data_IF_206308262838
#
_entry.id   IF_206308262838
#
_cell.length_a   1.000
_cell.length_b   1.000
_cell.length_c   1.000
_cell.angle_alpha   90.00
_cell.angle_beta   90.00
_cell.angle_gamma   90.00
#
_symmetry.space_group_name_H-M   'P 1'
#
loop_
_entity.id
_entity.type
_entity.pdbx_description
1 polymer ?
#
# COMPACT_ATOMS: atom_id res chain seq x y z
N UNK A 1 15.05 -36.81 6.60
CA UNK A 1 15.37 -35.67 6.36
C UNK A 1 16.53 -35.13 5.24
N UNK A 2 16.66 -33.82 4.32
CA UNK A 2 17.73 -34.19 3.60
C UNK A 2 18.46 -32.85 4.43
N UNK A 3 19.94 -33.63 4.44
CA UNK A 3 20.69 -32.66 5.19
C UNK A 3 21.23 -31.57 4.37
N UNK A 4 21.49 -30.85 4.71
CA UNK A 4 21.52 -29.38 4.75
C UNK A 4 23.16 -29.23 4.22
N UNK A 5 23.71 -28.73 2.91
CA UNK A 5 24.72 -27.91 3.12
C UNK A 5 25.21 -27.32 4.17
N UNK A 6 26.51 -27.25 3.94
CA UNK A 6 27.40 -26.39 5.18
C UNK A 6 27.12 -24.32 4.99
N UNK A 7 26.97 -24.34 3.73
CA UNK A 7 26.33 -22.42 3.21
C UNK A 7 25.07 -22.59 4.00
N UNK A 8 24.09 -23.49 3.53
CA UNK A 8 22.58 -23.50 4.11
C UNK A 8 22.54 -23.39 5.51
N UNK A 9 23.09 -24.21 6.08
CA UNK A 9 23.09 -23.88 7.73
C UNK A 9 23.71 -22.56 8.00
N UNK A 10 25.02 -22.29 7.88
CA UNK A 10 25.49 -20.61 7.70
C UNK A 10 24.36 -19.80 7.47
N UNK A 11 23.57 -19.79 6.20
CA UNK A 11 22.29 -18.93 6.15
C UNK A 11 21.27 -18.90 7.07
N UNK A 12 20.67 -20.51 7.38
CA UNK A 12 20.04 -20.54 8.33
C UNK A 12 20.70 -19.42 9.94
N UNK A 13 21.39 -20.18 10.25
CA UNK A 13 22.31 -19.56 11.39
C UNK A 13 22.13 -17.91 11.68
N UNK A 14 22.62 -17.19 10.41
CA UNK A 14 22.72 -15.61 9.80
C UNK A 14 20.72 -15.14 9.82
N UNK A 15 19.94 -16.14 9.31
CA UNK A 15 18.29 -15.79 9.81
C UNK A 15 18.33 -15.54 11.53
N UNK A 16 18.52 -16.32 12.14
CA UNK A 16 18.13 -16.30 13.32
C UNK A 16 18.79 -15.69 14.09
N UNK A 17 20.06 -14.97 13.97
CA UNK A 17 21.02 -13.88 14.51
C UNK A 17 20.28 -12.60 14.26
N UNK A 18 19.57 -12.23 12.66
CA UNK A 18 19.27 -11.41 12.21
C UNK A 18 18.08 -11.00 13.01
N UNK A 19 16.46 -12.01 13.37
CA UNK A 19 15.68 -12.18 13.91
C UNK A 19 15.71 -12.02 15.08
N UNK A 20 17.23 -12.06 16.06
CA UNK A 20 17.10 -12.23 17.45
C UNK A 20 17.76 -11.02 17.48
N UNK A 21 18.40 -9.88 16.75
CA UNK A 21 19.04 -8.63 16.27
C UNK A 21 17.57 -7.51 16.18
N UNK A 22 16.83 -7.81 15.14
CA UNK A 22 15.34 -7.25 15.11
C UNK A 22 14.52 -7.18 16.31
N UNK A 23 14.66 -8.41 17.21
CA UNK A 23 13.57 -8.58 18.18
C UNK A 23 14.26 -7.57 19.39
N UNK A 24 15.57 -7.28 19.90
CA UNK A 24 16.62 -7.02 20.39
C UNK A 24 16.23 -4.91 20.49
N UNK A 25 16.15 -4.97 18.90
CA UNK A 25 15.90 -3.47 18.41
C UNK A 25 14.93 -3.06 18.69
N UNK A 26 13.44 -4.17 18.50
CA UNK A 26 12.29 -3.69 19.07
C UNK A 26 12.32 -3.68 20.28
N UNK A 27 12.45 -4.13 21.27
CA UNK A 27 12.35 -3.98 22.18
C UNK A 27 12.90 -2.89 23.30
N UNK A 28 14.12 -2.81 22.18
CA UNK A 28 15.21 -1.28 23.16
C UNK A 28 14.14 -0.40 22.60
N UNK A 29 13.62 0.01 21.25
CA UNK A 29 12.97 1.03 20.92
C UNK A 29 11.87 1.31 21.78
N UNK A 30 10.94 0.07 21.83
CA UNK A 30 9.76 0.04 22.58
C UNK A 30 9.80 0.37 24.24
N UNK A 31 10.51 -0.10 24.85
CA UNK A 31 11.09 0.13 26.05
C UNK A 31 12.08 1.38 26.16
N UNK A 32 12.41 2.33 25.06
CA UNK A 32 13.09 3.80 25.59
C UNK A 32 12.20 4.42 26.27
N UNK A 33 13.12 5.22 27.79
CA UNK A 33 13.15 5.78 28.60
C UNK A 33 13.87 7.00 28.24
N UNK A 34 13.19 8.25 28.30
CA UNK A 34 14.43 9.65 28.14
C UNK A 34 14.58 9.66 29.34
N UNK A 35 14.73 9.01 30.40
CA UNK A 35 15.53 9.38 32.07
C UNK A 35 16.19 8.35 32.07
N UNK A 36 16.67 7.40 30.71
CA UNK A 36 18.22 6.53 31.13
C UNK A 36 18.94 6.99 30.72
N UNK A 37 20.23 7.00 31.68
CA UNK A 37 21.35 7.41 30.67
C UNK A 37 21.68 6.94 29.26
N UNK A 38 22.25 7.62 28.14
CA UNK A 38 22.49 7.31 27.16
C UNK A 38 23.41 7.96 26.16
N UNK A 39 23.40 8.30 24.82
CA UNK A 39 24.51 8.88 24.24
C UNK A 39 24.00 10.79 24.62
N UNK A 40 23.08 10.99 24.23
CA UNK A 40 22.45 12.15 23.88
C UNK A 40 22.00 13.08 25.68
N UNK A 41 21.98 11.62 26.56
CA UNK A 41 21.44 11.93 28.05
C UNK A 41 23.12 12.02 28.91
N UNK A 42 23.76 11.78 28.49
CA UNK A 42 25.32 11.22 29.24
C UNK A 42 25.63 11.76 30.49
N UNK A 43 25.21 12.98 31.13
CA UNK A 43 25.02 13.80 32.29
C UNK A 43 24.23 13.19 33.18
N UNK A 44 23.27 11.70 33.16
CA UNK A 44 22.35 11.47 33.64
C UNK A 44 22.70 10.58 34.80
N UNK A 45 22.53 10.02 35.79
CA UNK A 45 23.00 9.56 36.81
C UNK A 45 21.75 8.40 37.38
N UNK A 46 21.36 7.61 36.77
CA UNK A 46 20.23 6.80 37.65
C UNK A 46 19.95 5.43 36.93
N UNK A 47 18.79 4.86 37.58
CA UNK A 47 18.58 3.14 36.81
C UNK A 47 18.23 3.00 35.83
N UNK A 48 18.51 2.03 35.10
CA UNK A 48 18.45 1.76 33.57
C UNK A 48 17.08 1.17 33.40
N UNK A 49 15.78 2.21 32.75
CA UNK A 49 14.18 1.05 32.39
C UNK A 49 14.33 0.57 31.37
N UNK A 50 15.44 0.55 30.61
CA UNK A 50 15.26 -0.08 29.09
C UNK A 50 15.03 -1.59 29.72
N UNK A 51 14.20 -2.17 29.08
CA UNK A 51 14.11 -3.63 28.92
C UNK A 51 15.07 -4.30 28.81
N UNK A 52 16.04 -3.56 27.99
CA UNK A 52 17.40 -4.34 26.80
C UNK A 52 18.83 -4.28 27.97
N UNK A 53 18.46 -3.10 28.65
CA UNK A 53 19.38 -2.52 29.58
C UNK A 53 20.27 -1.18 28.65
N UNK A 54 21.57 -0.91 28.93
CA UNK A 54 22.28 0.05 29.29
C UNK A 54 22.48 0.49 27.69
N UNK A 55 22.83 -0.71 26.52
CA UNK A 55 23.29 -0.94 25.63
C UNK A 55 22.03 -0.67 24.49
N UNK A 56 20.43 -1.28 25.03
CA UNK A 56 19.00 -0.97 24.68
C UNK A 56 19.04 0.28 24.41
N UNK A 57 19.12 1.11 25.71
CA UNK A 57 19.20 2.59 26.00
C UNK A 57 19.88 3.46 25.07
N UNK A 58 21.24 2.98 24.63
CA UNK A 58 22.10 3.76 24.15
C UNK A 58 21.70 3.83 22.39
N UNK A 59 21.62 2.37 22.04
CA UNK A 59 21.34 2.17 20.70
C UNK A 59 19.90 3.19 20.48
N UNK A 60 18.68 2.75 21.71
CA UNK A 60 17.27 3.31 20.94
C UNK A 60 17.57 5.07 20.78
N UNK A 61 18.42 5.43 22.01
CA UNK A 61 18.50 7.20 21.79
C UNK A 61 18.80 7.46 20.33
N UNK A 62 20.44 6.98 20.04
CA UNK A 62 21.12 7.45 18.95
C UNK A 62 20.15 6.85 17.25
N UNK A 63 19.17 6.07 17.74
CA UNK A 63 18.22 5.77 16.67
C UNK A 63 16.95 6.58 16.44
N UNK A 64 16.49 7.25 17.65
CA UNK A 64 15.72 8.50 17.88
C UNK A 64 16.21 9.39 17.17
N UNK A 65 17.21 9.76 17.93
CA UNK A 65 17.93 11.34 17.39
C UNK A 65 18.30 11.54 16.25
N UNK A 66 18.70 10.21 15.53
CA UNK A 66 18.77 10.54 14.24
C UNK A 66 18.03 9.92 13.32
N UNK A 67 16.76 9.30 13.51
CA UNK A 67 16.23 8.84 12.58
C UNK A 67 14.13 9.34 12.72
N UNK A 68 14.14 9.91 14.36
CA UNK A 68 12.85 9.89 14.75
C UNK A 68 11.45 8.59 14.91
N UNK A 69 10.82 8.90 14.48
CA UNK A 69 9.83 8.08 14.57
C UNK A 69 10.58 6.55 13.20
N UNK A 70 10.84 7.07 12.42
CA UNK A 70 11.93 5.84 11.22
C UNK A 70 12.92 4.85 11.51
N UNK A 71 13.12 5.10 13.28
CA UNK A 71 13.67 4.51 13.90
C UNK A 71 12.86 2.98 13.96
N UNK A 72 12.08 2.94 14.05
CA UNK A 72 10.97 1.76 13.91
C UNK A 72 10.96 1.34 12.92
N UNK A 73 11.58 1.20 11.84
CA UNK A 73 11.79 0.38 10.36
C UNK A 73 12.89 -0.44 10.39
N UNK A 74 13.77 -0.13 11.40
CA UNK A 74 15.01 -0.71 11.53
C UNK A 74 14.80 -2.23 11.81
N UNK A 75 14.28 -1.92 12.94
CA UNK A 75 14.10 -3.70 13.16
C UNK A 75 13.12 -4.66 12.15
N UNK A 76 12.12 -3.83 11.32
CA UNK A 76 11.48 -4.93 10.20
C UNK A 76 12.57 -4.97 9.10
N UNK A 77 13.63 -4.52 8.76
CA UNK A 77 14.20 -4.50 7.75
C UNK A 77 15.62 -5.31 7.87
N UNK A 78 16.10 -5.55 9.89
CA UNK A 78 16.83 -6.30 9.71
C UNK A 78 16.27 -7.54 9.54
N UNK A 79 14.66 -7.96 10.34
CA UNK A 79 14.38 -9.08 10.36
C UNK A 79 13.86 -9.44 8.50
N UNK A 80 13.44 -9.05 7.90
CA UNK A 80 13.39 -9.01 6.63
C UNK A 80 14.33 -9.47 5.76
N UNK A 81 15.33 -8.34 5.93
CA UNK A 81 16.96 -8.98 5.35
C UNK A 81 17.36 -10.64 6.00
N UNK A 82 17.46 -11.05 7.02
CA UNK A 82 17.50 -12.15 7.44
C UNK A 82 16.78 -13.06 6.41
N UNK A 83 15.34 -13.06 6.76
CA UNK A 83 14.60 -13.68 5.66
C UNK A 83 14.94 -13.53 4.25
N UNK A 84 15.12 -12.68 3.68
CA UNK A 84 15.08 -12.57 2.45
C UNK A 84 16.82 -13.51 2.04
N UNK A 85 17.61 -13.36 3.00
CA UNK A 85 18.99 -13.43 2.68
C UNK A 85 18.71 -15.39 2.72
N UNK A 86 18.08 -15.84 3.64
CA UNK A 86 17.93 -17.07 3.96
C UNK A 86 16.82 -17.43 2.52
N UNK A 87 16.03 -17.40 2.34
CA UNK A 87 15.28 -17.23 0.69
C UNK A 87 16.09 -17.60 -0.38
N UNK A 88 16.84 -16.53 -0.35
CA UNK A 88 18.16 -16.38 -1.51
C UNK A 88 18.80 -17.73 -1.56
N UNK A 89 18.94 -18.47 -0.47
CA UNK A 89 19.89 -19.45 -0.22
C UNK A 89 20.30 -20.86 -1.40
N UNK A 90 19.09 -20.62 -2.36
CA UNK A 90 19.39 -21.91 -3.55
C UNK A 90 19.86 -20.74 -4.53
N UNK A 91 20.06 -19.65 -4.97
CA UNK A 91 20.70 -18.46 -6.02
C UNK A 91 22.10 -18.36 -5.67
N UNK A 92 22.86 -18.95 -4.71
CA UNK A 92 24.35 -17.88 -4.36
C UNK A 92 24.92 -18.03 -5.53
N UNK A 93 24.69 -18.51 -6.72
CA UNK A 93 25.92 -18.61 -8.15
C UNK A 93 25.29 -17.69 -8.68
N UNK A 94 24.69 -16.75 -8.70
CA UNK A 94 24.27 -15.38 -9.70
C UNK A 94 23.93 -14.21 -8.59
N UNK A 95 24.77 -14.04 -7.85
CA UNK A 95 24.62 -12.68 -7.21
C UNK A 95 24.68 -11.45 -7.99
N UNK A 96 23.98 -10.68 -8.63
CA UNK A 96 23.88 -9.47 -9.11
C UNK A 96 23.72 -8.48 -8.38
N UNK A 97 25.53 -7.91 -8.04
CA UNK A 97 26.15 -6.88 -7.35
C UNK A 97 24.95 -5.44 -8.03
N UNK A 98 24.53 -5.30 -9.34
CA UNK A 98 23.70 -4.33 -9.37
C UNK A 98 22.45 -4.05 -8.74
N UNK A 99 21.68 -4.91 -8.64
CA UNK A 99 20.70 -5.35 -8.00
C UNK A 99 20.57 -5.34 -6.63
N UNK A 100 21.72 -5.54 -5.71
CA UNK A 100 22.21 -5.44 -4.46
C UNK A 100 22.28 -3.44 -4.21
N UNK A 101 23.48 -3.35 -4.80
CA UNK A 101 23.48 -1.93 -5.16
C UNK A 101 22.54 -0.96 -5.42
N UNK A 102 21.24 -1.40 -5.94
CA UNK A 102 19.87 -0.71 -6.40
C UNK A 102 19.30 -0.89 -5.26
N UNK A 103 19.07 -1.69 -4.17
CA UNK A 103 18.35 -2.31 -2.54
C UNK A 103 18.94 -1.15 -1.89
N UNK A 104 20.25 -1.00 -1.49
CA UNK A 104 20.84 -0.51 -0.84
C UNK A 104 20.43 0.97 -0.97
N UNK A 105 20.40 1.74 -2.11
CA UNK A 105 20.26 3.03 -2.97
C UNK A 105 19.21 3.45 -2.04
N UNK A 106 18.10 2.63 -2.97
CA UNK A 106 16.56 2.62 -2.51
C UNK A 106 16.07 2.99 -1.29
N UNK A 107 16.71 2.02 -0.16
CA UNK A 107 16.65 1.90 0.87
C UNK A 107 17.37 3.72 1.89
N UNK A 108 18.17 3.94 1.29
CA UNK A 108 18.67 5.02 1.78
C UNK A 108 17.50 6.25 1.39
N UNK A 109 17.40 5.98 0.34
CA UNK A 109 16.92 7.38 -1.05
C UNK A 109 15.27 6.91 0.28
N UNK A 110 14.94 6.27 0.42
CA UNK A 110 13.31 5.85 1.04
C UNK A 110 13.59 6.21 2.24
N UNK A 111 14.87 6.22 3.10
CA UNK A 111 14.97 6.27 4.69
C UNK A 111 15.16 8.23 4.68
N UNK A 112 15.96 8.83 3.80
CA UNK A 112 16.37 10.30 3.44
C UNK A 112 14.36 10.90 3.11
N UNK A 113 13.84 10.44 2.01
CA UNK A 113 12.74 11.15 2.03
C UNK A 113 11.30 10.82 3.52
N UNK A 114 11.51 9.86 3.77
CA UNK A 114 10.54 9.12 4.60
C UNK A 114 10.77 10.44 6.18
N UNK A 115 11.84 10.16 6.56
CA UNK A 115 12.92 10.85 7.69
C UNK A 115 12.32 12.88 7.75
N UNK A 116 12.40 13.14 6.36
CA UNK A 116 12.18 14.69 5.78
C UNK A 116 10.51 14.85 5.95
N UNK A 117 10.17 13.64 5.28
CA UNK A 117 8.89 13.70 5.57
C UNK A 117 7.91 14.19 6.73
N UNK A 118 8.69 12.83 7.84
CA UNK A 118 7.46 12.71 9.33
C UNK A 118 8.02 13.87 9.88
N UNK A 119 9.71 14.81 9.78
CA UNK A 119 9.82 16.17 10.16
C UNK A 119 9.19 16.95 9.97
N UNK A 120 8.29 17.43 8.67
CA UNK A 120 7.47 18.16 8.44
C UNK A 120 6.07 18.16 8.76
N UNK A 121 5.80 16.94 9.37
CA UNK A 121 3.80 16.31 9.36
C UNK A 121 3.70 15.88 10.05
N UNK A 122 4.26 15.01 11.16
CA UNK A 122 4.64 14.51 12.30
C UNK A 122 4.95 15.80 13.17
N UNK A 123 4.05 15.23 15.16
CA UNK A 123 4.28 15.66 16.00
C UNK A 123 5.51 15.31 16.52
N UNK A 124 7.33 16.16 17.26
CA UNK A 124 7.97 15.72 17.78
C UNK A 124 7.64 14.53 18.70
N UNK A 125 8.61 13.41 18.53
CA UNK A 125 8.77 11.98 19.65
C UNK A 125 9.59 12.58 20.78
N UNK A 126 8.88 12.36 21.98
CA UNK A 126 9.25 12.40 23.37
C UNK A 126 10.12 14.39 23.27
N UNK A 127 11.40 14.32 23.32
CA UNK A 127 12.57 15.46 22.86
C UNK A 127 12.95 15.36 21.97
N UNK A 128 12.81 14.45 20.87
CA UNK A 128 13.28 14.38 19.45
C UNK A 128 12.38 14.91 18.17
N UNK A 129 12.80 15.20 17.36
CA UNK A 129 12.42 15.78 15.70
C UNK A 129 11.46 14.03 15.09
N UNK A 130 10.54 14.57 14.51
CA UNK A 130 9.80 13.59 14.45
C UNK A 130 10.60 12.72 13.17
N UNK A 131 11.40 13.50 12.57
CA UNK A 131 12.17 12.98 11.22
C UNK A 131 13.38 12.72 12.23
N UNK A 132 13.89 12.32 13.15
CA UNK A 132 14.98 12.90 13.69
C UNK A 132 16.20 13.78 13.34
N UNK A 133 17.44 14.35 13.71
CA UNK A 133 18.39 15.14 13.35
C UNK A 133 18.04 14.61 11.03
N UNK A 134 18.35 13.35 10.83
CA UNK A 134 18.55 13.37 9.40
C UNK A 134 17.24 13.87 8.43
N UNK A 135 16.24 13.97 9.39
CA UNK A 135 14.62 14.88 8.67
C UNK A 135 14.81 16.03 9.01
N UNK A 136 15.44 16.78 10.07
CA UNK A 136 15.75 18.23 10.07
C UNK A 136 16.01 18.74 9.28
N UNK A 137 17.47 18.40 9.17
CA UNK A 137 18.42 18.88 8.05
C UNK A 137 18.00 18.64 6.82
N UNK A 138 17.46 18.00 5.85
CA UNK A 138 16.73 17.57 4.82
C UNK A 138 16.07 18.52 4.49
N UNK A 139 14.55 18.53 5.45
CA UNK A 139 13.55 19.38 5.53
C UNK A 139 14.04 20.84 5.26
N UNK A 140 14.50 21.38 6.17
CA UNK A 140 15.50 22.56 6.28
C UNK A 140 16.47 23.41 4.71
N UNK A 141 16.84 21.70 4.40
CA UNK A 141 17.94 22.59 3.37
C UNK A 141 17.32 22.84 1.91
N UNK A 142 15.56 22.07 1.76
CA UNK A 142 14.36 22.05 0.81
C UNK A 142 13.75 23.68 1.13
N UNK A 143 13.03 23.41 2.45
CA UNK A 143 12.45 23.93 2.82
C UNK A 143 11.95 26.35 2.16
N UNK A 144 13.78 26.82 2.09
CA UNK A 144 13.82 27.72 1.68
C UNK A 144 13.65 28.16 0.50
N UNK A 145 13.92 27.20 -0.74
CA UNK A 145 14.18 27.23 -1.90
C UNK A 145 12.55 27.09 -2.28
N UNK A 146 11.70 25.64 -1.86
CA UNK A 146 10.44 24.69 -2.51
C UNK A 146 9.08 25.25 -1.61
N UNK A 147 9.20 26.17 -0.88
CA UNK A 147 8.16 26.13 0.56
C UNK A 147 7.82 24.54 1.04
N UNK A 148 6.77 24.99 1.64
CA UNK A 148 6.19 23.28 2.67
C UNK A 148 5.73 22.71 1.27
N UNK A 149 5.07 22.78 0.55
CA UNK A 149 3.98 21.98 -1.02
C UNK A 149 5.40 21.27 -1.47
N UNK A 150 6.50 22.13 -2.21
CA UNK A 150 7.59 21.54 -2.97
C UNK A 150 7.88 20.64 -2.39
N UNK A 151 8.55 21.16 -0.97
CA UNK A 151 9.56 20.39 0.17
C UNK A 151 8.76 19.04 -0.13
N UNK A 152 7.66 19.26 0.60
CA UNK A 152 6.65 17.13 0.91
C UNK A 152 7.09 16.63 -0.92
N UNK A 153 6.74 17.13 -2.10
CA UNK A 153 6.46 16.61 -3.56
C UNK A 153 7.71 16.04 -3.72
N UNK A 154 8.99 16.84 -3.16
CA UNK A 154 10.33 16.25 -3.49
C UNK A 154 10.76 15.04 -2.89
N UNK A 155 10.35 15.14 -1.49
CA UNK A 155 10.61 14.07 -0.53
C UNK A 155 9.86 12.89 -0.89
N UNK A 156 8.48 12.73 -1.36
CA UNK A 156 7.38 11.82 -1.24
C UNK A 156 7.79 11.68 -2.39
N UNK A 157 8.37 12.38 -3.74
CA UNK A 157 8.85 11.59 -5.02
C UNK A 157 10.41 10.62 -4.54
N UNK A 158 11.04 11.22 -3.49
CA UNK A 158 12.44 10.61 -3.44
C UNK A 158 11.93 9.53 -2.35
N UNK A 159 11.25 9.14 -1.64
CA UNK A 159 10.46 8.24 -1.07
C UNK A 159 10.23 6.44 -2.42
N UNK A 160 9.03 7.74 -3.08
CA UNK A 160 8.22 6.74 -3.98
C UNK A 160 9.45 5.77 -4.74
N UNK A 161 10.79 6.36 -4.94
CA UNK A 161 11.60 6.37 -6.19
C UNK A 161 12.43 5.13 -4.83
N UNK A 162 13.12 5.78 -4.42
CA UNK A 162 13.55 4.40 -2.90
C UNK A 162 13.04 3.52 -2.70
N UNK A 163 11.53 3.51 -2.56
CA UNK A 163 10.88 2.07 -2.54
C UNK A 163 10.95 1.42 -3.48
N UNK A 164 10.83 2.02 -4.76
CA UNK A 164 10.58 1.34 -5.69
C UNK A 164 12.02 0.43 -6.19
N UNK A 165 13.36 0.95 -5.78
CA UNK A 165 14.50 0.50 -5.99
C UNK A 165 14.71 -0.67 -4.94
N UNK A 166 14.24 -0.33 -3.34
CA UNK A 166 14.37 -1.33 -2.52
C UNK A 166 13.94 -2.45 -2.55
N UNK A 167 12.56 -2.39 -3.17
CA UNK A 167 10.99 -3.77 -3.07
C UNK A 167 11.39 -3.95 -4.74
N UNK A 168 11.44 -3.23 -5.83
CA UNK A 168 11.71 -3.70 -7.27
C UNK A 168 9.84 -3.71 -7.38
N UNK A 169 8.72 -2.88 -7.01
CA UNK A 169 7.53 -2.88 -7.29
C UNK A 169 7.32 -1.86 -8.44
N UNK A 170 6.58 -2.25 -9.13
CA UNK A 170 6.14 -1.10 -9.72
C UNK A 170 4.88 -0.45 -9.29
N UNK A 171 5.00 1.32 -8.98
CA UNK A 171 3.58 1.81 -9.15
C UNK A 171 2.96 1.59 -9.42
N UNK A 172 3.19 1.75 -10.59
CA UNK A 172 1.56 0.87 -11.66
C UNK A 172 0.88 -0.07 -11.24
N UNK A 173 1.82 -1.29 -11.30
CA UNK A 173 1.13 -2.51 -10.27
C UNK A 173 0.48 -2.31 -9.36
N UNK A 174 1.00 -1.46 -8.60
CA UNK A 174 0.62 -1.08 -6.95
C UNK A 174 -0.98 -0.26 -7.41
N UNK A 175 -0.91 0.87 -7.72
CA UNK A 175 -2.02 0.88 -8.77
C UNK A 175 -3.27 0.20 -8.99
N UNK A 176 -2.64 -0.13 -10.04
CA UNK A 176 -3.71 -1.26 -10.98
C UNK A 176 -4.32 -2.32 -9.85
N UNK A 177 -3.28 -2.47 -8.64
CA UNK A 177 -4.32 -3.84 -8.18
C UNK A 177 -5.04 -3.01 -6.53
N UNK A 178 -4.61 -1.79 -6.29
CA UNK A 178 -5.30 -0.95 -5.52
C UNK A 178 -6.84 -0.79 -6.06
N UNK A 179 -6.40 -0.18 -7.32
CA UNK A 179 -7.86 0.01 -8.01
C UNK A 179 -8.31 -1.30 -8.29
N UNK A 180 -8.29 -2.51 -8.44
CA UNK A 180 -9.07 -3.94 -9.37
C UNK A 180 -9.63 -4.35 -7.44
N UNK A 181 -9.06 -3.96 -6.36
CA UNK A 181 -9.35 -4.63 -5.14
C UNK A 181 -10.73 -2.96 -4.67
N UNK A 182 -10.28 -1.98 -5.42
CA UNK A 182 -11.47 -1.17 -4.88
C UNK A 182 -12.98 -1.28 -5.86
N UNK A 183 -12.61 -1.98 -6.77
CA UNK A 183 -13.89 -1.97 -7.46
C UNK A 183 -14.24 -3.43 -7.28
N UNK A 184 -13.38 -4.74 -6.38
CA UNK A 184 -13.62 -5.19 -6.13
C UNK A 184 -14.60 -5.29 -4.90
N UNK A 185 -14.31 -4.62 -3.66
CA UNK A 185 -15.25 -4.51 -2.70
C UNK A 185 -16.32 -3.14 -3.02
N UNK A 186 -16.28 -2.28 -3.99
CA UNK A 186 -17.67 -1.81 -4.01
C UNK A 186 -18.74 -2.79 -5.31
N UNK A 187 -18.25 -3.35 -5.85
CA UNK A 187 -19.33 -4.63 -6.80
C UNK A 187 -19.49 -5.49 -5.55
N UNK A 188 -18.85 -6.25 -4.47
CA UNK A 188 -19.28 -6.97 -3.86
C UNK A 188 -20.05 -6.55 -2.69
N UNK A 189 -19.85 -4.90 -2.30
CA UNK A 189 -20.62 -4.19 -1.37
C UNK A 189 -22.44 -4.39 -1.93
N UNK A 190 -22.03 -4.16 -3.49
CA UNK A 190 -23.44 -3.97 -4.50
C UNK A 190 -23.86 -5.58 -4.55
N UNK A 191 -23.13 -6.38 -4.38
CA UNK A 191 -23.69 -7.40 -4.98
C UNK A 191 -24.95 -8.48 -3.04
N UNK A 192 -24.37 -7.67 -1.82
CA UNK A 192 -24.69 -8.16 -1.16
C UNK A 192 -26.47 -7.81 -1.04
N UNK A 193 -26.74 -6.82 -1.10
CA UNK A 193 -28.31 -6.92 -1.16
C UNK A 193 -28.74 -7.72 -2.16
N UNK A 194 -28.40 -8.50 -3.22
CA UNK A 194 -28.77 -9.19 -4.28
C UNK A 194 -29.00 -10.59 -3.86
N UNK A 195 -28.14 -11.16 -2.97
CA UNK A 195 -27.88 -12.48 -2.19
C UNK A 195 -28.61 -12.55 -1.21
N UNK A 196 -29.18 -11.50 -0.34
CA UNK A 196 -29.83 -11.47 0.84
C UNK A 196 -31.37 -11.69 -0.28
N UNK A 197 -31.75 -11.13 -1.22
CA UNK A 197 -33.18 -11.21 -1.73
C UNK A 197 -33.38 -12.54 -2.63
N UNK A 198 -32.20 -13.31 -2.99
CA UNK A 198 -32.23 -14.38 -3.11
C UNK A 198 -32.12 -15.78 -2.14
N UNK A 199 -31.59 -15.73 -0.83
CA UNK A 199 -31.68 -16.51 0.24
C UNK A 199 -32.98 -17.36 0.19
N UNK A 200 -32.74 -18.75 0.20
CA UNK A 200 -33.85 -19.60 -0.26
C UNK A 200 -34.98 -19.29 1.07
N UNK A 201 -34.69 -18.91 1.94
CA UNK A 201 -35.30 -18.57 3.28
C UNK A 201 -36.65 -17.66 3.15
N UNK A 202 -36.47 -16.72 2.38
CA UNK A 202 -37.30 -15.83 1.75
C UNK A 202 -38.03 -16.48 0.71
N UNK A 203 -37.89 -17.44 0.15
CA UNK A 203 -39.02 -17.83 -1.13
C UNK A 203 -40.09 -18.77 -0.53
N UNK A 204 -39.18 -19.29 0.64
CA UNK A 204 -40.18 -20.40 2.08
C UNK A 204 -41.25 -19.43 2.27
N UNK A 205 -41.59 -18.25 2.49
CA UNK A 205 -41.67 -17.56 3.35
C UNK A 205 -43.25 -16.96 1.89
N UNK A 206 -42.50 -16.69 1.27
CA UNK A 206 -43.82 -15.86 -0.05
C UNK A 206 -44.67 -16.80 -0.53
N UNK A 207 -43.98 -18.49 -1.14
CA UNK A 207 -44.87 -19.48 -1.51
C UNK A 207 -45.94 -20.14 -0.18
N UNK A 208 -45.29 -20.21 1.05
CA UNK A 208 -46.30 -20.08 2.29
C UNK A 208 -47.44 -19.34 2.07
N UNK A 209 -47.43 -17.84 1.58
CA UNK A 209 -48.70 -16.99 1.60
C UNK A 209 -49.42 -17.05 0.42
N UNK A 210 -48.76 -17.12 -0.56
CA UNK A 210 -49.42 -17.66 -2.12
C UNK A 210 -50.72 -18.75 -1.89
N UNK A 211 -49.59 -19.72 -1.07
CA UNK A 211 -50.77 -21.05 -0.89
C UNK A 211 -51.97 -21.25 0.02
N UNK A 212 -51.77 -19.78 1.16
CA UNK A 212 -52.72 -19.81 1.86
C UNK A 212 -54.04 -19.09 1.33
N UNK A 213 -53.77 -18.13 0.11
CA UNK A 213 -54.67 -17.48 -0.47
C UNK A 213 -55.45 -18.29 -1.21
N UNK A 214 -54.86 -19.37 -1.98
CA UNK A 214 -54.75 -20.37 -2.86
C UNK A 214 -56.23 -21.21 -2.22
N UNK A 215 -56.19 -21.48 -1.16
CA UNK A 215 -57.22 -21.96 -0.23
C UNK A 215 -58.65 -21.83 0.42
N UNK A 216 -58.62 -20.57 0.01
CA UNK A 216 -59.99 -19.94 0.03
C UNK A 216 -61.02 -19.58 -0.71
N UNK A 217 -60.62 -19.95 -1.98
CA UNK A 217 -61.09 -19.57 -3.05
C UNK A 217 -61.88 -20.07 -4.12
N UNK A 218 -61.74 -21.94 -3.38
CA UNK A 218 -62.43 -22.90 -4.07
C UNK A 218 -63.14 -23.17 -3.81
N UNK A 219 -64.60 -22.76 -3.96
CA UNK A 219 -65.77 -22.60 -3.80
C UNK A 219 -66.50 -22.32 -5.39
N UNK A 220 -66.65 -23.08 -6.05
CA UNK A 220 -68.30 -22.76 -6.86
C UNK A 220 -67.57 -21.91 -8.15
N UNK A 221 -67.53 -22.89 -9.53
CA UNK A 221 -68.87 -22.66 -10.31
C UNK A 221 -68.20 -23.02 -11.65
N UNK A 222 -68.64 -23.83 -12.42
CA UNK A 222 -68.49 -24.64 -13.95
C UNK A 222 -68.93 -23.32 -15.30
N UNK A 223 -67.76 -24.05 -16.24
CA UNK A 223 -67.89 -23.30 -17.20
C UNK A 223 -67.09 -22.46 -18.37
N UNK A 224 -66.28 -22.61 -19.15
CA UNK A 224 -66.46 -22.33 -20.33
C UNK A 224 -64.81 -22.27 -21.36
N UNK A 225 -64.81 -23.01 -21.75
CA UNK A 225 -63.69 -22.81 -23.08
C UNK A 225 -63.21 -21.94 -23.56
N UNK A 226 -62.17 -21.25 -23.53
CA UNK A 226 -61.46 -20.13 -24.69
C UNK A 226 -59.85 -20.47 -24.42
N UNK A 227 -59.38 -21.00 -24.92
CA UNK A 227 -57.57 -21.38 -25.90
C UNK A 227 -57.53 -19.41 -25.55
N UNK A 228 -56.14 -19.02 -24.67
CA UNK A 228 -55.23 -17.99 -24.97
C UNK A 228 -54.95 -17.87 -26.27
N UNK A 229 -54.34 -16.77 -27.08
CA UNK A 229 -53.59 -16.79 -28.13
C UNK A 229 -51.76 -17.51 -27.42
N UNK A 230 -51.49 -17.86 -28.32
CA UNK A 230 -50.07 -18.49 -28.72
C UNK A 230 -49.35 -17.24 -28.91
N UNK A 231 -48.49 -16.09 -28.23
CA UNK A 231 -47.73 -15.70 -28.49
C UNK A 231 -45.66 -15.88 -29.12
N UNK A 232 -45.58 -15.95 -30.03
CA UNK A 232 -44.23 -16.28 -30.95
C UNK A 232 -43.79 -15.41 -30.86
N UNK A 233 -42.67 -15.28 -29.67
CA UNK A 233 -41.78 -14.22 -30.01
C UNK A 233 -40.70 -14.60 -30.64
N UNK A 234 -40.43 -14.69 -32.11
CA UNK A 234 -39.49 -14.45 -33.48
C UNK A 234 -37.93 -13.63 -33.01
N UNK A 235 -37.18 -13.83 -32.20
CA UNK A 235 -35.82 -13.70 -32.06
C UNK A 235 -35.66 -13.22 -33.28
N UNK A 236 -35.66 -11.85 -33.95
CA UNK A 236 -35.12 -11.06 -35.34
C UNK A 236 -33.59 -10.53 -34.01
N UNK A 237 -32.49 -11.22 -34.63
CA UNK A 237 -31.02 -10.30 -34.36
C UNK A 237 -31.17 -9.81 -35.22
N UNK A 238 -31.05 -8.29 -34.90
CA UNK A 238 -30.59 -7.10 -35.90
C UNK A 238 -29.11 -7.05 -35.71
N UNK A 239 -28.47 -7.35 -36.70
CA UNK A 239 -27.13 -6.95 -36.81
C UNK A 239 -26.80 -5.63 -36.96
N UNK A 240 -25.95 -4.70 -36.79
CA UNK A 240 -25.54 -2.93 -36.85
C UNK A 240 -24.87 -3.33 -38.13
N UNK A 241 -25.11 -2.84 -39.20
CA UNK A 241 -24.72 -2.57 -40.33
C UNK A 241 -23.52 -1.42 -40.11
N UNK A 242 -22.87 -1.87 -39.74
CA UNK A 242 -20.87 -0.93 -40.04
C UNK A 242 -21.03 -0.30 -41.57
N UNK A 243 -21.64 1.17 -41.60
CA UNK A 243 -21.50 2.08 -42.97
C UNK A 243 -20.00 2.46 -42.40
N UNK A 244 -19.20 2.17 -43.71
CA UNK A 244 -18.09 2.97 -43.89
C UNK A 244 -18.25 4.29 -44.23
N UNK A 245 -17.51 5.01 -43.07
CA UNK A 245 -17.33 6.36 -43.00
C UNK A 245 -16.32 7.24 -44.68
N UNK A 246 -17.21 7.82 -45.49
CA UNK A 246 -16.94 8.69 -46.23
C UNK A 246 -15.30 9.54 -46.59
N UNK A 247 -14.52 9.91 -46.95
CA UNK A 247 -13.14 10.22 -46.28
C UNK A 247 -13.30 11.73 -47.51
N UNK A 248 -14.83 12.21 -47.03
CA UNK A 248 -14.57 13.94 -48.23
C UNK A 248 -15.57 14.98 -47.68
N UNK A 249 -14.92 15.10 -46.31
CA UNK A 249 -15.39 16.66 -45.99
C UNK A 249 -14.36 17.68 -44.82
N UNK A 250 -13.61 18.18 -46.01
CA UNK A 250 -12.99 19.84 -45.87
C UNK A 250 -12.30 20.44 -43.89
N UNK A 251 -11.46 20.07 -44.08
CA UNK A 251 -10.75 20.98 -42.83
C UNK A 251 -11.22 22.47 -42.54
N UNK A 252 -12.07 22.69 -41.84
CA UNK A 252 -12.18 24.54 -41.33
C UNK A 252 -10.44 24.78 -41.23
N UNK A 253 -10.66 25.92 -42.44
CA UNK A 253 -9.33 26.78 -42.23
C UNK A 253 -9.16 27.78 -41.39
N UNK A 254 -8.35 28.06 -40.55
CA UNK A 254 -8.58 28.65 -39.55
C UNK A 254 -7.59 29.86 -39.97
N UNK A 255 -8.03 30.82 -40.08
CA UNK A 255 -7.05 32.20 -40.28
C UNK A 255 -6.85 32.66 -39.44
N UNK A 256 -5.93 32.88 -38.55
CA UNK A 256 -5.02 34.18 -37.55
C UNK A 256 -5.54 35.36 -37.88
N UNK A 257 -6.16 36.15 -37.45
CA UNK A 257 -6.21 37.97 -37.61
C UNK A 257 -4.81 38.25 -37.72
N UNK A 258 -4.11 38.78 -38.96
CA UNK A 258 -2.78 39.89 -38.42
C UNK A 258 -3.01 41.18 -37.96
N UNK A 259 -3.34 41.26 -37.00
CA UNK A 259 -3.69 42.64 -36.48
C UNK A 259 -2.73 42.45 -34.60
N UNK A 260 -1.74 41.75 -34.61
CA UNK A 260 -1.07 42.22 -33.37
C UNK A 260 0.36 42.01 -33.11
N UNK A 261 0.51 42.37 -34.62
CA UNK A 261 2.57 43.01 -34.87
C UNK A 261 2.15 44.77 -35.30
N UNK A 262 2.20 45.33 -34.24
CA UNK A 262 3.22 46.60 -34.68
C UNK A 262 2.59 47.89 -33.70
N UNK A 263 3.21 48.08 -32.63
CA UNK A 263 3.75 49.10 -32.20
C UNK A 263 4.98 49.14 -31.33
N UNK A 264 5.80 49.75 -30.99
CA UNK A 264 7.39 49.87 -30.77
C UNK A 264 7.49 50.34 -29.43
#
# INVERSE_FOLDING_TARGET
MARLTGIQRIMEVGMMLSCAFAFFLLLALASFNPADPSWSQAGLQGDIHNWVGAIGAWLADILFFTFGYIAYVFPFTAAFAGWFMFQQRKRISEFDYLTIGLRILGLLLALVGAAGIASLNFNDLFYFSAGGMLGDVISSSFLPYLNFAGTVLILLSLFCTGFTFLTGISWLTVVDKTGALAIAFATGAWALPKKIQDAPILRLGFNRAEKADADTTAGDTNKADTQPPVYSYGKARVEPKVTAFDDDQQQPSFSIPQEVLLDP
#
